data_IF_102816275365
#
_entry.id   IF_102816275365
#
_cell.length_a   1.000
_cell.length_b   1.000
_cell.length_c   1.000
_cell.angle_alpha   90.00
_cell.angle_beta   90.00
_cell.angle_gamma   90.00
#
_symmetry.space_group_name_H-M   'P 1'
#
loop_
_entity.id
_entity.type
_entity.pdbx_description
1 polymer ?
#
# COMPACT_ATOMS: atom_id res chain seq x y z
N UNK A 1 -6.57 14.55 -19.28
CA UNK A 1 -6.56 13.57 -18.16
C UNK A 1 -7.09 12.72 -19.31
N UNK A 2 -6.63 11.42 -18.66
CA UNK A 2 -6.58 10.15 -19.60
C UNK A 2 -8.31 9.81 -19.02
N UNK A 3 -8.74 9.44 -20.37
CA UNK A 3 -10.34 8.90 -20.47
C UNK A 3 -10.66 7.61 -19.21
N UNK A 4 -9.73 7.44 -18.85
CA UNK A 4 -9.96 5.89 -17.69
C UNK A 4 -8.73 5.92 -16.90
N UNK A 5 -9.07 5.60 -15.46
CA UNK A 5 -8.15 5.34 -14.91
C UNK A 5 -8.05 4.00 -14.00
N UNK A 6 -7.71 3.44 -13.82
CA UNK A 6 -6.93 2.03 -13.48
C UNK A 6 -6.23 1.68 -11.88
N UNK A 7 -7.15 1.07 -11.35
CA UNK A 7 -6.75 1.40 -9.84
C UNK A 7 -6.42 -0.47 -9.36
N UNK A 8 -5.41 -0.82 -9.14
CA UNK A 8 -5.25 -1.86 -7.92
C UNK A 8 -5.45 -2.11 -6.96
N UNK A 9 -5.71 -2.84 -5.68
CA UNK A 9 -5.67 -3.04 -4.60
C UNK A 9 -4.46 -4.20 -3.97
N UNK A 10 -3.48 -3.50 -3.51
CA UNK A 10 -2.46 -4.02 -2.62
C UNK A 10 -2.53 -4.86 -1.55
N UNK A 11 -3.81 -3.99 -0.95
CA UNK A 11 -4.20 -5.05 -0.04
C UNK A 11 -5.28 -4.94 0.67
N UNK A 12 -6.28 -6.40 0.97
CA UNK A 12 -7.24 -5.84 2.08
C UNK A 12 -7.56 -5.83 3.21
N UNK A 13 -6.35 -5.95 4.07
CA UNK A 13 -6.10 -5.88 5.54
C UNK A 13 -4.86 -5.81 5.84
N UNK A 14 -4.47 -5.32 7.27
CA UNK A 14 -3.33 -5.02 7.58
C UNK A 14 -1.97 -5.78 7.65
N UNK A 15 -2.43 -7.07 7.53
CA UNK A 15 -1.40 -8.72 7.50
C UNK A 15 -1.59 -9.02 6.14
N UNK A 16 -1.90 -8.28 5.37
CA UNK A 16 -2.33 -9.35 4.08
C UNK A 16 -1.05 -9.88 3.21
N UNK A 17 -1.17 -10.97 2.57
CA UNK A 17 0.03 -11.43 1.73
C UNK A 17 0.29 -9.65 0.81
N UNK A 18 1.84 -10.05 -0.19
CA UNK A 18 2.05 -9.06 -0.94
C UNK A 18 1.87 -9.76 -2.18
N UNK A 19 2.47 -10.82 -2.39
CA UNK A 19 2.79 -11.29 -3.81
C UNK A 19 1.68 -11.35 -4.87
N UNK A 20 0.49 -11.17 -4.28
CA UNK A 20 -0.81 -9.91 -5.27
C UNK A 20 -0.45 -8.94 -5.77
N UNK A 21 0.13 -7.99 -4.57
CA UNK A 21 0.15 -7.05 -5.09
C UNK A 21 1.46 -6.95 -6.21
N UNK A 22 2.63 -7.38 -6.06
CA UNK A 22 3.80 -7.84 -6.70
C UNK A 22 3.15 -7.64 -7.78
N UNK A 23 2.51 -8.72 -8.16
CA UNK A 23 2.14 -9.41 -9.82
C UNK A 23 1.09 -8.57 -10.50
N UNK A 24 0.29 -7.15 -9.09
CA UNK A 24 -0.38 -6.14 -10.06
C UNK A 24 0.51 -5.00 -10.15
N UNK A 25 1.40 -4.76 -9.81
CA UNK A 25 2.41 -4.02 -9.74
C UNK A 25 3.45 -3.89 -11.77
N UNK A 26 3.57 -5.59 -11.72
CA UNK A 26 4.38 -5.78 -12.83
C UNK A 26 3.24 -6.82 -13.97
N UNK A 27 2.46 -6.53 -13.81
CA UNK A 27 1.29 -7.28 -14.63
C UNK A 27 0.23 -6.73 -14.77
N UNK A 28 -0.30 -5.94 -13.87
CA UNK A 28 -1.62 -5.31 -14.07
C UNK A 28 -2.10 -4.31 -14.82
N UNK A 29 -1.28 -3.39 -15.34
CA UNK A 29 -1.25 -2.09 -16.26
C UNK A 29 -2.28 -1.66 -15.46
N UNK A 30 -2.32 -1.13 -14.56
CA UNK A 30 -2.50 -0.30 -13.89
C UNK A 30 -1.67 1.16 -13.81
N UNK A 31 -2.51 1.95 -13.22
CA UNK A 31 -2.10 3.60 -13.44
C UNK A 31 -1.95 4.07 -11.46
N UNK A 32 -2.69 3.22 -10.51
CA UNK A 32 -2.22 3.30 -9.43
C UNK A 32 -2.24 2.08 -8.56
N UNK A 33 -1.43 2.02 -7.53
CA UNK A 33 -1.64 0.68 -6.82
C UNK A 33 -2.27 1.10 -5.43
N UNK A 34 -3.08 1.04 -4.47
CA UNK A 34 -3.64 1.04 -3.55
C UNK A 34 -3.45 0.64 -2.23
N UNK A 35 -2.69 0.72 -1.35
CA UNK A 35 -2.94 0.27 0.07
C UNK A 35 -4.25 0.81 0.85
N UNK A 36 -4.70 -0.14 1.05
CA UNK A 36 -5.61 0.54 2.53
C UNK A 36 -4.98 -0.62 3.78
N UNK A 37 -4.90 -0.32 5.01
CA UNK A 37 -4.23 -1.22 5.68
C UNK A 37 -5.01 -0.69 7.42
N UNK A 38 -5.43 -0.06 7.83
CA UNK A 38 -6.00 0.62 8.44
C UNK A 38 -7.27 1.24 8.94
N UNK A 39 -8.17 -0.55 9.12
CA UNK A 39 -8.88 -0.35 9.97
C UNK A 39 -9.27 0.14 11.03
N UNK A 40 -10.64 0.16 11.71
CA UNK A 40 -10.80 1.00 13.13
C UNK A 40 -10.01 0.23 14.29
N UNK A 41 -9.83 -0.80 14.54
CA UNK A 41 -8.97 -1.55 15.24
C UNK A 41 -7.25 -0.89 15.32
N UNK A 42 -6.81 -0.65 14.08
CA UNK A 42 -5.69 -0.86 13.70
C UNK A 42 -5.46 1.37 14.01
N UNK A 43 -6.29 1.95 13.39
CA UNK A 43 -6.39 3.19 13.58
C UNK A 43 -6.12 3.48 14.99
N UNK A 44 -6.73 3.14 15.67
CA UNK A 44 -6.96 3.07 17.61
C UNK A 44 -5.54 2.61 17.73
N UNK A 45 -4.90 0.78 17.30
CA UNK A 45 -3.78 1.06 17.71
C UNK A 45 -2.59 1.95 17.23
N UNK A 46 -2.79 2.36 15.85
CA UNK A 46 -1.43 2.99 15.83
C UNK A 46 -1.19 4.88 16.62
N UNK A 47 -2.79 5.31 16.28
CA UNK A 47 -2.76 6.31 17.09
C UNK A 47 -2.19 6.50 18.29
N UNK A 48 -2.12 4.85 19.17
CA UNK A 48 -1.87 4.96 20.14
C UNK A 48 0.33 5.19 20.11
N UNK A 49 0.73 3.98 18.93
CA UNK A 49 2.01 3.96 18.99
C UNK A 49 1.86 5.64 18.80
N UNK A 50 1.63 6.25 17.73
CA UNK A 50 1.45 8.00 17.26
C UNK A 50 2.09 8.52 18.55
N UNK A 51 0.96 8.75 19.67
CA UNK A 51 1.41 9.20 21.04
C UNK A 51 2.67 9.10 21.58
N UNK A 52 3.06 7.63 21.84
CA UNK A 52 4.34 7.23 22.09
C UNK A 52 5.41 7.92 21.36
N UNK A 53 5.23 7.74 20.23
CA UNK A 53 6.40 8.32 19.35
C UNK A 53 6.08 8.52 17.69
N UNK A 54 6.10 10.12 17.03
CA UNK A 54 5.77 10.39 16.40
C UNK A 54 6.29 10.30 15.41
N UNK A 55 7.06 9.50 14.48
CA UNK A 55 7.69 8.61 13.66
C UNK A 55 6.64 7.43 13.25
N UNK A 56 5.76 6.93 14.32
CA UNK A 56 5.04 5.56 14.18
C UNK A 56 3.47 6.61 13.52
N UNK A 57 2.71 5.55 13.91
CA UNK A 57 1.07 5.47 13.55
C UNK A 57 0.48 5.56 11.83
N UNK A 58 1.58 4.70 11.41
CA UNK A 58 1.47 3.89 10.32
C UNK A 58 1.29 2.42 11.09
N UNK A 59 0.98 1.73 9.61
CA UNK A 59 0.67 -0.02 9.40
C UNK A 59 2.20 -0.55 9.98
N UNK A 60 2.86 -1.02 10.48
CA UNK A 60 4.76 -1.72 10.66
C UNK A 60 4.64 -2.26 9.52
N UNK A 61 3.80 -2.78 8.96
CA UNK A 61 4.20 -3.91 7.82
C UNK A 61 4.76 -2.91 6.28
N UNK A 62 3.87 -1.26 6.41
CA UNK A 62 4.11 -0.40 5.37
C UNK A 62 5.41 -0.61 4.70
N UNK A 63 6.92 -0.18 5.20
CA UNK A 63 8.20 -0.60 4.73
C UNK A 63 8.03 -2.21 3.76
N UNK A 64 7.97 -2.56 4.34
CA UNK A 64 8.31 -4.29 3.42
C UNK A 64 7.38 -4.06 2.13
N UNK A 65 6.35 -3.87 2.76
CA UNK A 65 4.96 -3.91 1.67
C UNK A 65 5.82 -2.78 0.16
N UNK A 66 6.37 -1.74 0.80
CA UNK A 66 6.65 -0.54 -0.47
C UNK A 66 8.01 -1.17 -1.07
N UNK A 67 8.84 -1.85 -0.18
CA UNK A 67 10.19 -2.60 -0.59
C UNK A 67 9.41 -3.76 -1.83
N UNK A 68 8.47 -4.32 -1.63
CA UNK A 68 8.21 -5.48 -2.42
C UNK A 68 7.77 -4.63 -3.90
N UNK A 69 6.78 -3.94 -3.89
CA UNK A 69 5.88 -3.26 -5.06
C UNK A 69 6.76 -2.24 -5.86
N UNK A 70 7.52 -1.46 -5.46
CA UNK A 70 8.21 -0.33 -6.17
C UNK A 70 9.11 -1.06 -6.89
N UNK A 71 9.90 -1.81 -6.80
CA UNK A 71 11.10 -2.36 -8.44
C UNK A 71 9.80 -2.56 -9.22
N UNK A 72 8.58 -2.98 -9.10
CA UNK A 72 7.57 -2.95 -10.47
C UNK A 72 6.56 -1.53 -10.15
N UNK A 73 6.42 -1.46 -9.44
CA UNK A 73 5.35 0.27 -10.11
C UNK A 73 6.76 0.84 -10.76
N UNK A 74 8.08 1.56 -10.26
CA UNK A 74 9.23 2.23 -11.01
C UNK A 74 9.42 2.08 -12.28
N UNK A 75 9.36 0.45 -12.74
CA UNK A 75 9.66 0.18 -14.17
C UNK A 75 8.36 0.03 -14.76
N UNK A 76 7.19 -0.14 -14.28
CA UNK A 76 5.83 0.40 -15.13
C UNK A 76 5.34 1.90 -15.03
N UNK A 77 5.74 2.86 -14.57
CA UNK A 77 5.24 4.01 -13.77
C UNK A 77 3.78 3.63 -13.07
N UNK A 78 3.85 2.62 -12.46
CA UNK A 78 2.76 3.10 -11.12
C UNK A 78 2.53 3.81 -10.50
N UNK A 79 1.91 4.19 -9.75
CA UNK A 79 1.88 5.55 -8.87
C UNK A 79 1.23 4.64 -7.47
N UNK A 80 2.28 4.54 -6.20
CA UNK A 80 1.49 4.23 -5.09
C UNK A 80 0.74 5.28 -4.13
N UNK A 81 -0.54 4.67 -4.00
CA UNK A 81 -1.13 5.45 -2.39
C UNK A 81 -0.97 4.55 -1.70
N UNK A 82 -1.14 5.46 -0.35
CA UNK A 82 -1.44 4.82 0.87
C UNK A 82 -1.67 5.99 1.87
#
# INVERSE_FOLDING_TARGET
>A
MADKVRIGSGAGYAGDRWEPAVELAEKGEIDFLAFECLAERTIARENLARIRDPGKGYNPLLPDRIRAVLPGCMKHGVRVIT
#
